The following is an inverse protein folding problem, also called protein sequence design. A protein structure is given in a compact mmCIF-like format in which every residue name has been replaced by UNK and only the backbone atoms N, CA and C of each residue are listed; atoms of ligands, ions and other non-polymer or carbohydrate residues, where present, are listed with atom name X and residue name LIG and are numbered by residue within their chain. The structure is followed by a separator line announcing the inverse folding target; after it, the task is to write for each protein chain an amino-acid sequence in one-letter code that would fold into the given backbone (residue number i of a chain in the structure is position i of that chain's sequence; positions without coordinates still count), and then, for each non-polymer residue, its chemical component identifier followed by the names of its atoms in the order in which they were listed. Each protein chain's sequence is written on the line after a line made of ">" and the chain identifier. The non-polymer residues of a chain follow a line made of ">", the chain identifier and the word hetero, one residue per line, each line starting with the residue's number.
data_IF_898760829583
#
_entry.id   IF_898760829583
#
_cell.length_a   1.000
_cell.length_b   1.000
_cell.length_c   1.000
_cell.angle_alpha   90.00
_cell.angle_beta   90.00
_cell.angle_gamma   90.00
#
_symmetry.space_group_name_H-M   'P 1'
#
loop_
_entity.id
_entity.type
_entity.pdbx_description
1 polymer ?
#
# COMPACT_ATOMS: atom_id res chain seq x y z
N UNK A 1 16.68 -2.68 -20.46
CA UNK A 1 16.37 -2.40 -18.95
C UNK A 1 17.51 -1.52 -18.34
N UNK A 2 16.76 -0.70 -17.86
CA UNK A 2 17.48 0.51 -16.99
C UNK A 2 18.42 0.23 -15.88
N UNK A 3 19.18 0.23 -15.46
CA UNK A 3 20.64 0.04 -14.38
C UNK A 3 19.68 0.15 -13.04
N UNK A 4 19.15 0.95 -12.52
CA UNK A 4 17.35 1.04 -11.47
C UNK A 4 17.18 -0.14 -11.43
N UNK A 5 17.06 -1.44 -12.30
CA UNK A 5 16.15 -2.31 -12.24
C UNK A 5 16.84 -3.49 -12.08
N UNK A 6 18.13 -3.54 -12.47
CA UNK A 6 19.14 -4.63 -12.09
C UNK A 6 20.20 -4.71 -10.95
N UNK A 7 19.69 -6.13 -10.23
CA UNK A 7 20.65 -6.29 -8.99
C UNK A 7 22.20 -5.75 -9.26
N UNK A 8 23.19 -5.17 -8.61
CA UNK A 8 24.53 -5.10 -8.58
C UNK A 8 25.11 -6.43 -8.22
N UNK A 9 25.56 -7.23 -9.78
CA UNK A 9 26.85 -7.85 -9.05
C UNK A 9 25.74 -9.27 -9.61
N UNK A 10 24.27 -9.65 -10.13
CA UNK A 10 23.89 -10.48 -10.62
C UNK A 10 23.60 -10.08 -12.06
N UNK A 11 22.63 -10.93 -12.73
CA UNK A 11 22.11 -11.09 -13.99
C UNK A 11 20.26 -11.00 -13.45
N UNK A 12 19.71 -10.66 -12.16
CA UNK A 12 18.64 -10.23 -11.72
C UNK A 12 18.47 -8.95 -12.03
N UNK A 13 17.21 -9.18 -12.47
CA UNK A 13 15.86 -7.79 -12.52
C UNK A 13 14.59 -7.79 -11.46
N UNK A 14 15.14 -6.98 -10.94
CA UNK A 14 13.45 -6.65 -10.11
C UNK A 14 12.70 -5.13 -10.78
N UNK A 15 11.15 -5.79 -10.81
CA UNK A 15 9.98 -5.17 -11.19
C UNK A 15 10.97 -4.43 -12.79
N UNK A 16 11.39 -5.24 -13.33
CA UNK A 16 11.85 -4.76 -14.95
C UNK A 16 10.85 -5.65 -16.26
N UNK A 17 10.03 -6.36 -15.86
CA UNK A 17 9.23 -7.18 -16.99
C UNK A 17 9.15 -6.46 -18.17
N UNK A 18 8.96 -5.42 -18.66
CA UNK A 18 8.79 -4.39 -19.63
C UNK A 18 9.90 -4.89 -20.63
N UNK A 19 11.12 -4.88 -19.83
CA UNK A 19 12.14 -4.87 -20.57
C UNK A 19 12.94 -6.65 -20.54
N UNK A 20 11.88 -7.67 -20.16
CA UNK A 20 12.33 -8.83 -20.27
C UNK A 20 12.60 -9.28 -21.30
N UNK A 21 14.07 -10.57 -21.89
CA UNK A 21 14.10 -10.97 -22.33
C UNK A 21 15.72 -12.24 -21.82
N UNK A 22 15.34 -13.39 -22.33
CA UNK A 22 15.59 -14.80 -21.88
C UNK A 22 17.32 -14.50 -21.93
N UNK A 23 17.95 -13.60 -23.14
CA UNK A 23 19.25 -13.01 -23.02
C UNK A 23 19.66 -12.43 -21.64
N UNK A 24 19.04 -11.40 -21.47
CA UNK A 24 19.05 -10.75 -20.28
C UNK A 24 18.72 -11.34 -19.00
N UNK A 25 17.90 -12.24 -18.50
CA UNK A 25 18.03 -12.67 -17.03
C UNK A 25 17.09 -13.90 -17.36
N UNK A 26 17.28 -14.90 -16.54
CA UNK A 26 16.16 -15.98 -16.51
C UNK A 26 15.43 -15.91 -15.19
N UNK A 27 16.19 -15.17 -14.18
CA UNK A 27 15.38 -14.42 -12.87
C UNK A 27 14.94 -13.02 -12.85
N UNK A 28 13.78 -13.18 -12.59
CA UNK A 28 13.03 -12.10 -12.04
C UNK A 28 11.76 -12.03 -10.93
N UNK A 29 12.05 -11.01 -10.30
CA UNK A 29 11.98 -9.93 -8.72
C UNK A 29 10.98 -9.33 -9.35
N UNK A 30 9.34 -9.65 -8.67
CA UNK A 30 8.71 -8.94 -8.48
C UNK A 30 8.10 -8.24 -6.76
N UNK A 31 8.14 -7.09 -6.36
CA UNK A 31 7.83 -6.79 -5.33
C UNK A 31 6.73 -6.33 -4.69
N UNK A 32 6.03 -6.31 -5.77
CA UNK A 32 3.95 -6.18 -5.18
C UNK A 32 3.23 -6.20 -6.76
N UNK A 33 2.76 -6.22 -6.64
CA UNK A 33 1.20 -6.37 -7.88
C UNK A 33 0.26 -4.77 -8.41
N UNK A 34 1.27 -3.96 -8.15
CA UNK A 34 0.53 -2.69 -8.57
C UNK A 34 1.73 -2.88 -10.45
N UNK A 35 0.44 -2.27 -11.31
CA UNK A 35 0.72 -2.17 -12.61
C UNK A 35 2.55 -1.92 -13.25
N UNK A 36 2.72 -1.05 -12.86
CA UNK A 36 3.71 0.23 -13.14
C UNK A 36 5.35 -1.15 -12.35
N UNK A 37 4.98 -2.17 -11.48
CA UNK A 37 5.71 -2.90 -11.48
C UNK A 37 6.09 -4.13 -12.17
N UNK A 38 4.81 -4.66 -12.47
CA UNK A 38 4.45 -5.97 -13.27
C UNK A 38 3.78 -6.07 -14.67
N UNK A 39 4.03 -4.31 -15.13
CA UNK A 39 4.52 -4.10 -16.30
C UNK A 39 4.63 -5.11 -17.68
N UNK A 40 4.67 -5.99 -18.38
CA UNK A 40 5.58 -6.69 -19.27
C UNK A 40 5.01 -8.12 -19.09
N UNK A 41 4.61 -8.19 -17.63
CA UNK A 41 3.44 -9.98 -17.37
C UNK A 41 2.59 -9.80 -18.14
N UNK A 42 2.35 -11.11 -18.54
CA UNK A 42 1.26 -11.42 -19.71
C UNK A 42 1.01 -12.93 -19.29
N UNK A 43 -0.30 -13.22 -19.80
CA UNK A 43 -0.97 -14.96 -19.49
C UNK A 43 0.65 -16.02 -20.39
N UNK A 44 0.89 -15.15 -21.62
CA UNK A 44 1.89 -16.14 -22.00
C UNK A 44 3.64 -16.00 -21.79
N UNK A 45 3.42 -15.13 -20.79
CA UNK A 45 5.23 -15.41 -19.92
C UNK A 45 6.02 -16.30 -19.89
N UNK A 46 7.05 -16.54 -20.56
CA UNK A 46 8.07 -17.74 -21.01
C UNK A 46 9.46 -17.44 -20.58
N UNK A 47 9.91 -15.59 -20.37
CA UNK A 47 11.16 -15.56 -19.84
C UNK A 47 11.82 -16.00 -19.15
N UNK A 48 11.63 -16.80 -17.97
CA UNK A 48 12.10 -17.02 -16.83
C UNK A 48 10.97 -16.77 -15.60
N UNK A 49 11.84 -17.54 -13.74
CA UNK A 49 10.83 -17.57 -13.16
C UNK A 49 10.88 -16.12 -12.70
N UNK A 50 9.71 -15.83 -11.51
CA UNK A 50 9.10 -15.07 -11.03
C UNK A 50 9.19 -15.53 -9.82
N UNK A 51 10.29 -14.28 -8.56
CA UNK A 51 10.42 -15.12 -7.74
C UNK A 51 9.26 -13.10 -6.71
N UNK A 52 8.60 -13.69 -6.10
CA UNK A 52 7.97 -12.90 -5.13
C UNK A 52 7.68 -13.43 -3.85
N UNK A 53 6.05 -12.59 -3.02
CA UNK A 53 5.31 -13.09 -2.24
C UNK A 53 4.68 -14.14 -2.52
N UNK A 54 4.09 -14.77 -1.82
CA UNK A 54 2.88 -16.29 -2.16
C UNK A 54 1.93 -15.18 -2.33
N UNK A 55 0.77 -13.63 -1.86
CA UNK A 55 -0.06 -13.37 -1.79
C UNK A 55 0.61 -12.49 -3.62
N UNK A 56 1.53 -12.61 -4.11
CA UNK A 56 1.96 -11.38 -5.01
C UNK A 56 1.56 -12.58 -6.38
N UNK A 57 2.25 -14.21 -5.91
CA UNK A 57 2.17 -14.69 -6.67
C UNK A 57 0.69 -15.14 -7.17
N UNK A 58 -0.17 -15.43 -5.87
CA UNK A 58 -1.28 -15.94 -6.11
C UNK A 58 -1.85 -15.07 -7.11
N UNK A 59 -1.99 -13.55 -7.17
CA UNK A 59 -2.57 -12.29 -8.03
C UNK A 59 -2.10 -11.99 -9.27
N UNK A 60 -0.96 -12.98 -9.49
CA UNK A 60 -0.17 -12.57 -10.84
C UNK A 60 -1.29 -14.14 -11.59
N UNK A 61 -0.85 -14.62 -11.09
CA UNK A 61 -1.48 -15.92 -11.76
C UNK A 61 -3.11 -15.83 -12.02
N UNK A 62 -4.27 -15.56 -10.50
CA UNK A 62 -5.33 -14.88 -10.61
C UNK A 62 -5.82 -14.24 -11.50
N UNK A 63 -4.81 -12.64 -11.58
CA UNK A 63 -5.33 -12.12 -12.66
C UNK A 63 -4.97 -11.84 -14.13
N UNK A 64 -3.52 -12.39 -14.12
CA UNK A 64 -2.82 -12.35 -15.35
C UNK A 64 -2.78 -13.50 -15.95
N UNK A 65 -3.17 -14.32 -15.50
CA UNK A 65 -3.37 -15.57 -16.28
C UNK A 65 -1.91 -16.45 -16.41
N UNK A 66 -0.99 -15.87 -15.50
CA UNK A 66 0.97 -16.45 -15.71
C UNK A 66 0.80 -18.26 -14.87
N UNK A 67 1.21 -18.82 -15.84
CA UNK A 67 1.47 -19.98 -15.47
C UNK A 67 1.99 -20.50 -14.36
N UNK A 68 1.60 -21.07 -13.14
CA UNK A 68 2.38 -21.23 -11.97
C UNK A 68 3.39 -22.16 -11.83
N UNK A 69 4.08 -23.12 -13.30
CA UNK A 69 5.65 -22.59 -13.23
C UNK A 69 6.34 -21.77 -13.33
N UNK A 70 6.20 -20.58 -13.79
CA UNK A 70 6.84 -19.56 -13.38
C UNK A 70 6.81 -18.49 -12.42
N UNK A 71 5.71 -19.07 -11.60
CA UNK A 71 5.82 -18.49 -10.27
C UNK A 71 6.40 -18.97 -9.30
N UNK A 72 7.35 -18.40 -8.70
CA UNK A 72 8.21 -19.33 -7.21
C UNK A 72 8.20 -18.28 -6.15
N UNK A 73 7.06 -17.97 -5.54
CA UNK A 73 6.69 -17.43 -4.19
C UNK A 73 8.18 -18.02 -2.83
N UNK A 74 8.60 -17.33 -2.55
CA UNK A 74 9.97 -17.08 -1.61
C UNK A 74 8.95 -16.97 -0.25
N UNK A 75 9.59 -17.95 1.39
CA UNK A 75 8.82 -17.79 2.63
C UNK A 75 9.77 -15.81 3.14
N UNK A 76 8.46 -15.25 3.52
CA UNK A 76 9.16 -14.38 4.36
C UNK A 76 9.70 -14.59 5.57
N UNK A 77 10.81 -13.58 5.71
CA UNK A 77 12.22 -13.47 6.44
C UNK A 77 13.14 -14.71 6.16
N UNK A 78 12.83 -16.04 5.47
CA UNK A 78 13.75 -16.77 5.40
C UNK A 78 14.57 -16.59 4.24
N UNK A 79 16.39 -16.92 4.62
CA UNK A 79 16.81 -16.75 3.85
C UNK A 79 17.33 -18.23 2.78
N UNK A 80 16.77 -17.86 1.47
CA UNK A 80 16.64 -18.52 -0.14
C UNK A 80 17.67 -18.43 -0.73
N UNK A 81 18.56 -19.35 -1.49
CA UNK A 81 19.17 -19.36 -2.71
C UNK A 81 19.09 -19.39 -3.71
N UNK A 82 19.35 -18.67 -5.01
CA UNK A 82 19.30 -18.35 -5.74
C UNK A 82 20.30 -18.40 -6.67
N UNK A 83 20.55 -19.34 -8.10
CA UNK A 83 21.98 -18.94 -8.72
C UNK A 83 21.57 -18.25 -10.17
N UNK A 84 22.73 -16.85 -9.49
CA UNK A 84 22.74 -15.54 -10.68
C UNK A 84 24.22 -16.44 -11.46
N UNK A 85 23.72 -17.09 -12.90
CA UNK A 85 24.92 -17.90 -13.71
C UNK A 85 25.66 -18.67 -13.30
N UNK A 86 25.28 -19.68 -12.35
CA UNK A 86 25.81 -20.13 -11.53
C UNK A 86 26.37 -19.99 -10.18
N UNK A 87 26.24 -18.77 -10.14
CA UNK A 87 26.97 -18.10 -8.74
C UNK A 87 25.57 -18.08 -7.50
N UNK A 88 25.98 -18.69 -6.43
CA UNK A 88 24.76 -18.98 -5.47
C UNK A 88 24.65 -17.70 -4.79
N UNK A 89 23.31 -17.34 -4.68
CA UNK A 89 23.24 -15.33 -4.05
C UNK A 89 21.70 -15.93 -3.18
N UNK A 90 21.86 -15.44 -1.41
CA UNK A 90 20.91 -15.43 -0.86
C UNK A 90 20.22 -14.26 -1.37
N UNK A 91 18.84 -14.50 -0.73
CA UNK A 91 17.62 -13.61 -0.78
C UNK A 91 16.66 -13.81 0.26
N UNK A 92 16.46 -13.11 0.62
CA UNK A 92 15.26 -12.47 1.84
C UNK A 92 14.11 -11.26 1.88
N UNK A 93 12.79 -12.00 1.43
CA UNK A 93 12.39 -11.24 1.47
C UNK A 93 11.76 -10.41 3.09
N UNK A 94 11.26 -9.02 2.71
CA UNK A 94 11.35 -8.29 4.15
C UNK A 94 9.82 -7.81 3.82
N UNK A 95 8.90 -7.23 5.02
CA UNK A 95 7.76 -6.39 4.59
C UNK A 95 8.35 -4.94 4.34
N UNK A 96 7.24 -4.24 3.28
CA UNK A 96 7.89 -3.38 2.92
C UNK A 96 6.66 -2.31 3.50
N UNK A 97 5.94 -2.42 4.33
CA UNK A 97 4.73 -1.75 4.98
C UNK A 97 4.16 -1.00 3.54
N UNK A 98 3.80 -1.43 2.53
CA UNK A 98 2.96 -0.61 1.17
C UNK A 98 1.81 -1.34 1.06
N UNK A 99 2.04 -1.81 0.30
CA UNK A 99 0.35 -2.71 -0.07
C UNK A 99 0.51 -4.15 0.18
N UNK A 100 -0.73 -4.82 0.76
CA UNK A 100 -0.64 -6.37 0.97
C UNK A 100 0.39 -7.30 -0.27
N UNK A 101 0.68 -8.28 0.55
CA UNK A 101 2.08 -8.57 -0.51
C UNK A 101 3.09 -7.80 -0.32
N UNK A 102 3.63 -6.81 -0.43
CA UNK A 102 4.58 -6.37 -0.53
C UNK A 102 5.68 -6.24 0.02
N UNK A 103 6.94 -6.51 -0.33
CA UNK A 103 8.30 -6.92 0.10
C UNK A 103 9.52 -5.76 -0.71
N UNK A 104 10.36 -5.74 0.40
CA UNK A 104 11.80 -5.56 -0.15
C UNK A 104 12.53 -7.07 -0.23
N UNK A 105 13.65 -6.89 -1.26
CA UNK A 105 14.26 -7.79 -1.20
C UNK A 105 15.49 -7.73 -0.54
N UNK A 106 16.12 -7.89 0.23
CA UNK A 106 17.67 -8.23 0.21
C UNK A 106 18.63 -9.68 0.36
N UNK A 107 18.95 -8.67 -1.01
CA UNK A 107 20.04 -9.63 -1.96
C UNK A 107 21.29 -9.43 -1.12
N UNK A 108 22.25 -10.84 -0.97
CA UNK A 108 24.16 -11.18 -0.23
C UNK A 108 24.49 -11.55 -1.69
N UNK A 109 25.50 -10.81 -1.96
CA UNK A 109 26.09 -11.06 -3.44
C UNK A 109 27.07 -11.02 -2.99
N UNK A 110 28.19 -12.57 -2.75
CA UNK A 110 29.04 -12.75 -1.98
C UNK A 110 29.10 -11.91 -0.51
N UNK A 111 30.39 -10.64 -0.56
CA UNK A 111 30.60 -9.78 0.79
C UNK A 111 29.72 -8.59 1.09
N UNK A 112 28.53 -8.51 -0.50
CA UNK A 112 27.70 -7.43 -0.27
C UNK A 112 26.32 -7.62 0.19
N UNK A 113 25.72 -6.87 1.00
CA UNK A 113 24.37 -6.94 1.13
C UNK A 113 23.77 -5.21 0.13
N UNK A 114 22.12 -5.46 -0.60
CA UNK A 114 22.14 -5.36 -0.91
C UNK A 114 20.74 -5.16 -0.64
N UNK A 115 19.86 -3.85 -0.71
CA UNK A 115 18.56 -4.14 -0.10
C UNK A 115 17.60 -3.41 -1.36
N UNK A 116 16.58 -3.81 -2.28
CA UNK A 116 15.72 -3.08 -3.01
C UNK A 116 14.07 -2.79 -1.88
N UNK A 117 14.05 -1.88 -1.95
CA UNK A 117 12.86 -1.52 -1.14
C UNK A 117 11.48 -1.98 -1.85
N UNK A 118 11.50 -2.20 -3.09
CA UNK A 118 10.38 -1.80 -4.27
C UNK A 118 9.63 -0.32 -3.60
N UNK A 119 8.38 -0.29 -3.90
CA UNK A 119 7.67 0.65 -2.99
C UNK A 119 6.99 0.31 -1.47
N UNK A 120 7.66 1.34 -0.57
CA UNK A 120 7.95 0.96 0.84
C UNK A 120 7.00 2.15 1.50
N UNK A 121 6.92 2.04 2.68
CA UNK A 121 6.45 3.11 3.51
C UNK A 121 7.34 2.85 4.91
N UNK A 122 8.48 3.54 4.95
CA UNK A 122 9.28 3.59 5.96
C UNK A 122 8.38 3.83 7.58
N UNK A 123 8.49 3.07 8.60
CA UNK A 123 8.28 3.03 9.50
C UNK A 123 9.26 2.54 10.55
N UNK A 124 10.27 3.35 11.36
CA UNK A 124 10.99 2.64 12.03
C UNK A 124 10.60 1.45 12.97
N UNK A 125 9.99 2.09 13.97
CA UNK A 125 9.35 1.03 15.23
C UNK A 125 9.14 -0.20 14.46
N UNK A 126 7.96 -0.32 13.18
CA UNK A 126 7.78 -1.47 12.65
C UNK A 126 8.98 -2.40 11.89
N UNK A 127 10.07 -1.06 11.23
CA UNK A 127 10.76 -2.05 10.14
C UNK A 127 12.17 -2.46 10.74
N UNK A 128 12.43 -2.00 11.66
CA UNK A 128 13.69 -2.55 13.10
C UNK A 128 13.44 -3.41 13.62
N UNK A 129 12.20 -4.10 13.78
CA UNK A 129 11.79 -5.40 14.92
C UNK A 129 12.17 -6.46 13.85
N UNK A 130 12.20 -6.11 12.38
CA UNK A 130 12.80 -6.86 11.56
C UNK A 130 14.56 -7.41 11.54
N UNK A 131 14.95 -8.59 12.24
CA UNK A 131 16.22 -8.78 12.41
C UNK A 131 17.21 -8.27 11.51
N UNK A 132 16.78 -8.51 10.56
CA UNK A 132 17.91 -8.29 9.27
C UNK A 132 18.00 -6.86 8.91
N UNK A 133 17.27 -5.81 9.19
CA UNK A 133 17.29 -4.35 9.08
C UNK A 133 17.78 -3.79 9.96
N UNK A 134 17.58 -4.55 11.54
CA UNK A 134 18.10 -3.74 12.63
C UNK A 134 19.69 -4.06 12.66
N UNK A 135 20.01 -5.09 12.36
CA UNK A 135 21.70 -5.46 11.99
C UNK A 135 22.49 -3.96 11.29
N UNK A 136 21.88 -3.51 10.61
CA UNK A 136 21.98 -2.17 9.72
C UNK A 136 22.24 -1.21 10.32
N UNK A 137 21.12 -1.36 11.62
CA UNK A 137 20.99 0.08 12.28
C UNK A 137 22.68 -0.12 13.53
N UNK A 138 23.09 -0.56 13.51
CA UNK A 138 24.20 -1.05 14.85
C UNK A 138 25.55 -1.15 13.73
N UNK A 139 25.77 -0.49 13.00
CA UNK A 139 27.01 0.16 12.04
C UNK A 139 27.45 -1.62 11.53
N UNK A 140 27.56 -2.72 11.90
CA UNK A 140 28.16 -3.85 11.62
C UNK A 140 27.30 -4.90 11.47
N UNK A 141 26.66 -5.43 10.32
CA UNK A 141 27.39 -5.62 9.45
C UNK A 141 26.52 -4.23 8.69
N UNK A 142 27.39 -3.63 7.63
CA UNK A 142 26.98 -2.30 6.84
C UNK A 142 26.26 -3.18 5.71
N UNK A 143 25.05 -2.02 5.27
CA UNK A 143 24.44 -1.75 3.83
C UNK A 143 24.93 -1.31 2.86
N UNK A 144 25.68 -1.96 1.79
CA UNK A 144 26.46 -1.57 0.91
C UNK A 144 25.48 -0.45 0.03
N UNK A 145 24.58 -1.48 -0.55
CA UNK A 145 23.41 -0.78 -1.82
C UNK A 145 22.17 -0.57 -1.34
N UNK A 146 21.07 0.29 -1.53
CA UNK A 146 20.08 0.65 -1.43
C UNK A 146 19.29 0.91 -2.67
N UNK A 147 18.77 0.33 -3.16
CA UNK A 147 17.48 0.70 -3.90
C UNK A 147 16.31 1.48 -3.64
N UNK A 148 16.14 2.77 -3.35
CA UNK A 148 15.12 3.67 -2.63
C UNK A 148 13.88 3.61 -3.46
N UNK A 149 12.67 3.74 -3.08
CA UNK A 149 11.80 4.61 -3.22
C UNK A 149 11.66 5.97 -3.24
N UNK A 150 11.47 6.58 -3.95
CA UNK A 150 11.79 8.01 -4.03
C UNK A 150 10.67 8.81 -4.36
N UNK A 151 9.67 8.43 -4.61
CA UNK A 151 8.37 9.31 -5.12
C UNK A 151 8.08 10.41 -4.43
N UNK A 152 8.08 10.38 -2.80
CA UNK A 152 8.17 11.85 -1.80
C UNK A 152 9.39 12.27 -1.98
N UNK A 153 10.71 11.98 -2.27
CA UNK A 153 12.13 12.54 -2.19
C UNK A 153 11.94 14.06 -2.38
N UNK A 154 10.77 14.98 -1.69
CA UNK A 154 11.43 16.51 -1.66
C UNK A 154 10.52 16.61 -0.14
N UNK A 155 11.73 17.86 0.46
CA UNK A 155 10.86 18.83 1.72
C UNK A 155 9.50 19.23 1.86
N UNK A 156 9.19 19.34 0.35
CA UNK A 156 7.70 19.74 0.38
C UNK A 156 6.56 18.67 0.79
N UNK A 157 7.16 17.37 1.00
CA UNK A 157 6.06 16.00 1.44
C UNK A 157 6.48 15.98 2.67
N UNK A 158 5.74 16.46 3.32
CA UNK A 158 5.44 15.83 4.98
C UNK A 158 4.18 15.33 5.08
N UNK A 159 3.82 14.25 5.32
CA UNK A 159 2.91 13.42 5.41
C UNK A 159 2.65 13.35 6.68
N UNK A 160 1.35 12.42 6.83
CA UNK A 160 0.81 12.26 8.52
C UNK A 160 1.18 11.27 8.65
N UNK A 161 1.43 10.46 9.53
CA UNK A 161 1.43 8.70 9.49
C UNK A 161 0.65 8.11 9.29
N UNK A 162 0.64 7.22 8.68
CA UNK A 162 -0.42 6.01 8.94
C UNK A 162 -2.18 6.05 9.91
N UNK A 163 -1.27 6.11 10.99
CA UNK A 163 -1.76 5.95 12.09
C UNK A 163 -2.65 7.39 12.69
N UNK A 164 -1.71 8.77 11.98
CA UNK A 164 -2.83 9.49 12.57
C UNK A 164 -3.67 10.13 10.79
N UNK A 165 -3.48 9.61 10.35
CA UNK A 165 -4.54 9.40 8.92
C UNK A 165 -5.34 8.45 9.17
N UNK A 166 -5.83 7.28 9.85
CA UNK A 166 -6.75 6.36 10.03
C UNK A 166 -7.38 7.23 11.64
N UNK A 167 -6.54 7.58 12.68
CA UNK A 167 -7.49 8.16 13.33
C UNK A 167 -8.55 9.33 13.08
N UNK A 168 -8.02 10.22 12.07
CA UNK A 168 -8.99 11.60 11.91
C UNK A 168 -9.71 10.46 10.49
N UNK A 169 -9.91 9.51 9.89
CA UNK A 169 -10.92 8.72 9.45
C UNK A 169 -11.88 8.40 10.21
N UNK A 170 -11.34 7.68 11.27
CA UNK A 170 -12.27 7.14 12.23
C UNK A 170 -13.23 8.35 12.62
N UNK A 171 -12.70 9.55 13.49
CA UNK A 171 -12.78 10.63 13.45
C UNK A 171 -13.99 10.97 13.36
N UNK A 172 -14.11 11.17 11.71
CA UNK A 172 -15.14 11.62 10.96
C UNK A 172 -16.24 10.63 10.85
N UNK A 173 -15.99 9.46 10.98
CA UNK A 173 -16.90 8.22 10.56
C UNK A 173 -17.87 8.04 12.06
N UNK A 174 -17.65 8.56 13.07
CA UNK A 174 -18.05 8.35 14.28
C UNK A 174 -19.10 9.99 14.35
N UNK A 175 -18.55 10.82 13.75
CA UNK A 175 -19.29 12.06 13.76
C UNK A 175 -20.48 11.93 13.01
N UNK A 176 -20.29 11.48 12.05
CA UNK A 176 -21.49 11.04 10.83
C UNK A 176 -22.37 9.95 11.20
N UNK A 177 -22.06 9.16 11.86
CA UNK A 177 -23.07 7.91 12.91
C UNK A 177 -23.93 8.63 13.90
N UNK A 178 -23.22 9.43 14.74
CA UNK A 178 -23.54 10.20 15.62
C UNK A 178 -24.94 11.64 15.07
N UNK A 179 -24.32 11.80 14.06
CA UNK A 179 -25.38 12.77 13.27
C UNK A 179 -26.43 12.30 12.80
N UNK A 180 -26.59 11.21 12.01
CA UNK A 180 -27.34 10.55 10.93
C UNK A 180 -28.36 9.94 12.27
N UNK A 181 -27.91 9.24 13.81
CA UNK A 181 -28.53 9.07 15.00
C UNK A 181 -29.53 9.97 15.30
N UNK A 182 -28.97 11.45 15.45
CA UNK A 182 -30.04 12.42 15.80
C UNK A 182 -31.06 12.57 14.99
N UNK A 183 -30.65 12.19 13.28
CA UNK A 183 -31.79 12.90 12.43
C UNK A 183 -32.66 11.61 11.98
N UNK A 184 -32.21 10.32 12.70
CA UNK A 184 -33.07 8.89 12.54
C UNK A 184 -32.74 8.03 11.02
N UNK A 185 -31.58 8.56 10.76
CA UNK A 185 -31.53 7.89 9.66
C UNK A 185 -29.64 7.10 9.47
N UNK A 186 -29.97 6.96 8.35
CA UNK A 186 -28.11 6.12 8.67
C UNK A 186 -27.43 6.77 7.42
N UNK A 187 -25.95 6.53 7.75
CA UNK A 187 -25.01 7.31 6.93
C UNK A 187 -24.19 5.82 5.82
N UNK A 188 -24.89 6.28 4.65
CA UNK A 188 -23.60 4.93 4.21
C UNK A 188 -22.14 5.85 3.84
N UNK A 189 -21.46 4.80 4.45
CA UNK A 189 -19.84 5.08 3.94
C UNK A 189 -19.35 4.83 2.37
N UNK A 190 -18.33 5.28 2.12
CA UNK A 190 -17.83 4.84 0.63
C UNK A 190 -16.19 4.89 1.04
N UNK A 191 -15.64 3.81 0.70
CA UNK A 191 -14.28 3.99 0.67
C UNK A 191 -13.57 3.90 -0.84
N UNK A 192 -13.06 4.93 -1.57
CA UNK A 192 -12.36 4.40 -2.47
C UNK A 192 -11.26 3.52 -2.72
N UNK A 193 -11.06 3.01 -3.26
CA UNK A 193 -9.88 2.15 -3.51
C UNK A 193 -9.54 1.69 -4.87
N UNK A 194 -8.04 1.79 -5.08
CA UNK A 194 -7.99 0.74 -6.42
C UNK A 194 -7.96 -1.19 -6.43
N UNK A 195 -7.34 -1.40 -6.73
CA UNK A 195 -7.27 -3.08 -7.00
C UNK A 195 -7.00 -3.41 -6.12
N UNK A 196 -6.15 -2.89 -5.69
CA UNK A 196 -5.43 -3.57 -4.30
C UNK A 196 -4.36 -2.16 -3.28
N UNK A 197 -4.59 -2.15 -1.72
CA UNK A 197 -4.01 -1.01 -1.68
C UNK A 197 -4.89 -0.26 -0.54
N UNK A 198 -4.69 0.41 0.48
CA UNK A 198 -5.49 1.28 1.19
C UNK A 198 -6.49 0.06 2.20
N UNK A 199 -6.32 -1.09 2.37
CA UNK A 199 -7.09 -2.00 3.54
C UNK A 199 -7.42 -1.48 4.86
N UNK A 200 -6.06 -0.90 5.39
CA UNK A 200 -5.78 -0.84 6.68
C UNK A 200 -7.01 0.53 6.55
N UNK A 201 -7.26 1.31 5.87
CA UNK A 201 -7.85 2.61 6.36
C UNK A 201 -9.42 2.05 6.81
N UNK A 202 -9.91 1.00 5.92
CA UNK A 202 -11.63 1.71 5.93
C UNK A 202 -11.73 0.06 6.70
N UNK A 203 -10.85 -0.69 6.95
CA UNK A 203 -10.61 -2.07 8.27
C UNK A 203 -10.48 -1.60 9.36
N UNK A 204 -9.57 -0.58 9.35
CA UNK A 204 -10.04 0.41 10.88
C UNK A 204 -11.06 0.65 11.28
N UNK A 205 -11.41 1.61 9.88
CA UNK A 205 -13.16 2.42 10.27
C UNK A 205 -14.21 0.85 10.57
N UNK A 206 -14.34 0.30 9.93
CA UNK A 206 -14.81 -0.90 10.06
C UNK A 206 -15.14 -1.58 11.32
N UNK A 207 -13.65 -1.94 11.93
CA UNK A 207 -13.65 -2.21 13.09
C UNK A 207 -13.92 -1.36 14.37
N UNK A 208 -13.73 -0.03 14.20
CA UNK A 208 -13.74 1.02 14.93
C UNK A 208 -15.69 0.83 15.55
N UNK A 209 -16.37 0.89 13.91
CA UNK A 209 -17.68 1.28 14.18
C UNK A 209 -18.58 -0.23 14.42
N UNK A 210 -17.85 -1.55 14.54
CA UNK A 210 -18.16 -2.73 14.40
C UNK A 210 -19.19 -3.24 13.20
N UNK A 211 -18.35 -2.80 12.25
CA UNK A 211 -19.24 -3.06 10.71
C UNK A 211 -18.59 -4.32 9.85
N UNK A 212 -19.12 -4.77 9.07
CA UNK A 212 -18.86 -5.31 8.01
C UNK A 212 -18.47 -4.30 6.55
N UNK A 213 -17.56 -5.06 5.95
CA UNK A 213 -16.71 -3.81 4.79
C UNK A 213 -17.73 -4.88 3.83
N UNK A 214 -18.54 -4.14 2.80
CA UNK A 214 -18.69 -4.43 1.65
C UNK A 214 -18.00 -4.57 0.38
N UNK A 215 -17.87 -5.14 -0.21
CA UNK A 215 -16.71 -5.77 -1.50
C UNK A 215 -17.65 -6.20 -2.55
N UNK A 216 -17.60 -5.74 -3.92
CA UNK A 216 -17.62 -7.01 -5.01
C UNK A 216 -17.46 -8.42 -4.95
N UNK A 217 -17.78 -9.07 -5.32
CA UNK A 217 -17.69 -10.69 -6.13
C UNK A 217 -16.14 -10.29 -6.51
N UNK A 218 -15.86 -9.68 -7.45
CA UNK A 218 -14.72 -9.18 -8.14
C UNK A 218 -13.41 -9.03 -6.78
N UNK A 219 -13.35 -8.14 -6.51
CA UNK A 219 -12.71 -7.40 -5.47
C UNK A 219 -12.32 -8.75 -3.94
N UNK A 220 -13.69 -9.27 -3.40
CA UNK A 220 -13.60 -10.24 -2.62
C UNK A 220 -12.34 -11.46 -2.80
N UNK A 221 -12.81 -11.90 -4.17
CA UNK A 221 -12.14 -13.04 -4.66
C UNK A 221 -10.29 -12.51 -4.41
N UNK A 222 -9.83 -11.11 -5.27
CA UNK A 222 -8.59 -10.71 -5.22
C UNK A 222 -8.53 -10.67 -4.03
N UNK A 223 -9.22 -10.46 -2.43
CA UNK A 223 -8.85 -10.26 -1.45
C UNK A 223 -8.22 -11.45 -0.52
N UNK A 224 -9.09 -12.78 -1.26
CA UNK A 224 -8.84 -14.02 -1.18
C UNK A 224 -7.38 -14.36 -1.56
N UNK A 225 -6.63 -14.21 -2.48
CA UNK A 225 -5.48 -14.31 -3.06
C UNK A 225 -4.99 -13.90 -2.02
N UNK A 226 -4.78 -13.04 -0.82
CA UNK A 226 -3.51 -12.03 -0.19
C UNK A 226 -3.22 -13.24 1.12
N UNK A 227 -3.92 -13.88 1.67
CA UNK A 227 -3.31 -14.89 2.33
C UNK A 227 -3.68 -14.32 3.65
N UNK A 228 -4.65 -13.77 3.96
CA UNK A 228 -4.63 -12.90 5.24
C UNK A 228 -5.34 -14.37 5.96
N UNK A 229 -5.31 -14.06 7.32
CA UNK A 229 -6.15 -14.85 8.52
C UNK A 229 -8.02 -14.74 8.21
N UNK A 230 -8.55 -15.88 8.56
CA UNK A 230 -9.90 -15.81 8.42
C UNK A 230 -10.40 -14.96 9.21
N UNK A 231 -10.17 -14.62 10.31
CA UNK A 231 -10.85 -13.43 11.10
C UNK A 231 -10.68 -12.32 10.64
N UNK A 232 -9.41 -11.82 10.17
CA UNK A 232 -9.75 -10.34 8.93
C UNK A 232 -10.09 -10.86 7.34
N UNK A 233 -10.55 -11.87 6.97
CA UNK A 233 -11.62 -12.10 5.61
C UNK A 233 -12.95 -11.72 6.34
N UNK A 234 -12.82 -12.54 7.56
CA UNK A 234 -14.39 -12.49 8.25
C UNK A 234 -15.05 -11.10 8.19
N UNK A 235 -14.09 -10.22 7.77
CA UNK A 235 -14.61 -8.51 8.13
C UNK A 235 -15.78 -8.33 6.41
N UNK A 236 -15.44 -8.65 5.87
CA UNK A 236 -15.89 -8.62 4.81
C UNK A 236 -16.82 -9.45 4.46
N UNK A 237 -17.83 -8.78 2.95
CA UNK A 237 -19.17 -9.56 2.96
C UNK A 237 -19.06 -8.99 1.45
N UNK A 238 -19.82 -9.56 0.94
CA UNK A 238 -20.12 -9.47 -0.84
C UNK A 238 -21.86 -9.21 -0.78
N UNK A 239 -22.39 -9.34 0.14
CA UNK A 239 -23.66 -8.83 0.49
C UNK A 239 -24.32 -7.05 1.33
N UNK A 240 -24.47 -6.39 0.01
CA UNK A 240 -24.83 -4.69 0.42
C UNK A 240 -25.54 -4.93 1.76
N UNK A 241 -26.73 -5.78 2.00
CA UNK A 241 -27.98 -5.69 3.38
C UNK A 241 -26.64 -5.74 4.63
N UNK A 242 -25.55 -6.17 4.58
CA UNK A 242 -25.07 -6.35 5.88
C UNK A 242 -23.81 -5.74 6.24
N UNK A 243 -23.92 -4.63 5.78
CA UNK A 243 -23.19 -3.65 5.62
C UNK A 243 -23.30 -1.75 5.04
N UNK A 244 -23.27 -1.16 6.06
CA UNK A 244 -23.29 0.36 5.59
C UNK A 244 -22.06 1.31 5.01
N UNK A 245 -21.06 0.38 5.41
CA UNK A 245 -19.61 0.91 4.73
C UNK A 245 -19.07 0.10 3.52
N UNK A 246 -19.52 0.50 2.16
CA UNK A 246 -19.13 -0.17 0.86
C UNK A 246 -17.33 0.32 0.50
N UNK A 247 -16.79 -0.95 -0.30
CA UNK A 247 -15.18 -0.24 -0.82
C UNK A 247 -15.89 -0.26 -2.05
N UNK A 248 -15.56 0.96 -3.31
CA UNK A 248 -16.22 1.33 -4.42
C UNK A 248 -14.99 1.90 -5.32
N UNK A 249 -14.58 1.77 -6.45
CA UNK A 249 -13.57 2.59 -7.60
C UNK A 249 -13.36 3.77 -7.10
N UNK A 250 -12.11 4.21 -6.45
CA UNK A 250 -11.74 5.53 -6.12
C UNK A 250 -12.15 7.08 -7.13
N UNK A 251 -12.42 6.62 -8.49
CA UNK A 251 -13.21 7.26 -9.62
C UNK A 251 -14.70 8.03 -8.93
N UNK A 252 -15.36 6.56 -8.26
CA UNK A 252 -16.81 6.79 -8.46
C UNK A 252 -17.10 7.71 -7.05
N UNK A 253 -15.68 8.00 -5.82
CA UNK A 253 -16.26 8.72 -4.91
C UNK A 253 -16.46 10.18 -5.53
N UNK A 254 -17.82 10.43 -6.14
CA UNK A 254 -17.63 12.16 -6.07
C UNK A 254 -19.45 11.74 -6.03
N UNK A 255 -19.97 13.61 -6.02
CA UNK A 255 -21.31 14.11 -5.87
C UNK A 255 -22.01 13.26 -6.67
N UNK A 256 -21.87 12.74 -8.09
CA UNK A 256 -22.85 12.72 -9.13
C UNK A 256 -22.98 10.91 -8.96
N UNK A 257 -21.81 10.28 -8.47
CA UNK A 257 -22.28 8.57 -8.55
C UNK A 257 -22.82 8.04 -6.95
N UNK A 258 -22.53 9.34 -6.31
CA UNK A 258 -22.85 8.93 -4.91
C UNK A 258 -24.38 9.03 -4.41
N UNK A 259 -25.03 10.00 -5.64
CA UNK A 259 -26.33 9.93 -5.78
C UNK A 259 -27.22 8.04 -5.69
N UNK A 260 -26.59 7.74 -6.89
CA UNK A 260 -26.64 6.57 -7.31
C UNK A 260 -26.64 5.40 -6.31
N UNK A 261 -25.97 5.73 -5.49
CA UNK A 261 -25.13 4.64 -4.42
C UNK A 261 -26.26 4.64 -3.31
N UNK A 262 -26.88 5.86 -2.93
CA UNK A 262 -27.66 6.16 -2.19
C UNK A 262 -29.03 5.77 -2.49
N UNK A 263 -29.80 5.82 -3.80
CA UNK A 263 -30.54 5.27 -4.30
C UNK A 263 -30.38 3.69 -4.32
N UNK A 264 -29.48 3.18 -4.75
CA UNK A 264 -29.11 1.42 -4.12
C UNK A 264 -29.50 1.22 -2.93
N UNK A 265 -28.65 1.42 -2.47
CA UNK A 265 -28.69 1.28 -0.95
C UNK A 265 -30.06 1.02 -0.25
N UNK A 266 -30.98 2.32 -1.00
CA UNK A 266 -32.16 2.54 -0.24
C UNK A 266 -33.36 1.99 -0.39
N UNK A 267 -32.88 1.14 -1.97
CA UNK A 267 -33.59 0.24 -2.63
C UNK A 267 -33.87 -1.16 -1.60
N UNK A 268 -35.26 -1.29 -1.38
CA UNK A 268 -36.34 -3.07 -0.87
C UNK A 268 -36.07 -1.97 1.01
N UNK A 269 -35.85 -1.20 1.46
CA UNK A 269 -35.85 -0.71 2.97
C UNK A 269 -35.48 -1.72 3.76
N UNK A 270 -34.03 -2.13 2.82
CA UNK A 270 -33.74 -3.33 3.63
C UNK A 270 -32.97 -3.08 5.40
N UNK A 271 -32.60 -1.82 5.54
CA UNK A 271 -32.00 -1.44 7.10
C UNK A 271 -33.85 -1.18 7.48
N UNK A 272 -33.70 -0.82 8.95
CA UNK A 272 -34.76 -0.48 9.93
C UNK A 272 -34.84 1.22 9.60
N UNK A 273 -34.15 1.90 8.66
CA UNK A 273 -33.93 3.41 8.81
C UNK A 273 -32.97 3.36 7.23
N UNK A 274 -33.77 4.09 6.54
CA UNK A 274 -33.06 4.77 5.25
C UNK A 274 -31.51 5.48 5.70
N UNK A 275 -30.74 5.45 4.21
CA UNK A 275 -29.66 6.23 4.20
C UNK A 275 -30.16 7.78 3.88
N UNK A 276 -29.89 8.30 4.86
CA UNK A 276 -29.85 9.50 5.03
C UNK A 276 -29.09 10.86 4.30
N UNK A 277 -27.39 10.13 4.33
CA UNK A 277 -26.45 10.90 3.57
C UNK A 277 -25.37 9.26 3.43
N UNK A 278 -24.40 10.37 2.37
CA UNK A 278 -23.73 9.36 1.86
C UNK A 278 -22.66 10.27 2.47
N UNK A 279 -21.41 9.02 2.63
CA UNK A 279 -20.04 10.04 3.28
C UNK A 279 -18.92 9.17 2.34
N UNK A 280 -18.18 9.83 1.34
CA UNK A 280 -17.47 9.58 0.46
C UNK A 280 -15.92 9.54 1.52
N UNK A 281 -15.09 8.77 1.67
CA UNK A 281 -13.47 8.44 1.56
C UNK A 281 -12.84 8.85 0.95
N UNK A 282 -12.22 9.31 0.29
CA UNK A 282 -10.55 9.56 -0.94
C UNK A 282 -9.33 9.21 -0.02
N UNK A 283 -8.81 8.07 0.48
CA UNK A 283 -7.48 7.83 1.04
C UNK A 283 -6.82 8.59 -0.38
N UNK A 284 -5.69 9.35 -0.35
CA UNK A 284 -5.17 9.71 -1.55
C UNK A 284 -3.68 10.16 -0.81
N UNK A 285 -2.49 9.92 -1.73
CA UNK A 285 -1.24 10.50 -0.74
C UNK A 285 -0.93 11.68 -0.74
N UNK A 286 -0.73 12.64 -1.78
CA UNK A 286 -0.76 14.10 -1.73
C UNK A 286 -2.07 14.77 -2.24
N UNK A 287 -2.70 14.97 -1.35
CA UNK A 287 -3.40 16.25 -1.36
C UNK A 287 -3.88 17.55 -0.23
N UNK A 288 -2.81 17.27 0.78
CA UNK A 288 -2.38 18.14 1.47
C UNK A 288 -1.75 19.54 1.10
N UNK A 289 -3.35 20.69 0.56
CA UNK A 289 -2.90 21.79 0.25
C UNK A 289 -1.94 22.43 1.78
N UNK A 290 -0.98 22.53 2.15
CA UNK A 290 -0.41 23.13 3.19
C UNK A 290 -0.98 24.70 2.71
N UNK A 291 -1.51 25.24 4.12
CA UNK A 291 -1.92 27.09 4.37
C UNK A 291 -0.75 27.41 3.96
N UNK A 292 -0.74 28.66 3.13
CA UNK A 292 0.32 29.49 2.31
C UNK A 292 1.18 29.66 3.39
N UNK A 293 2.50 29.31 2.74
CA UNK A 293 3.92 29.41 3.35
C UNK A 293 3.93 30.97 4.37
N UNK A 294 4.17 31.09 5.62
CA UNK A 294 4.67 32.08 6.12
C UNK A 294 6.02 31.50 6.35
N UNK A 295 7.15 32.64 5.33
CA UNK A 295 8.00 32.60 5.22
C UNK A 295 8.95 32.82 6.43
N UNK A 296 9.39 31.52 7.14
CA UNK A 296 10.60 31.52 8.08
C UNK A 296 11.34 30.40 7.79
N UNK A 297 12.46 30.24 7.82
CA UNK A 297 13.28 29.03 8.17
C UNK A 297 13.82 28.17 8.61
N UNK A 298 13.88 26.98 8.89
CA UNK A 298 14.23 26.07 9.62
C UNK A 298 14.12 26.05 11.25
N UNK A 299 13.27 25.39 11.51
CA UNK A 299 13.34 25.01 13.17
C UNK A 299 13.16 23.51 13.26
N UNK A 300 14.07 23.13 13.77
CA UNK A 300 14.85 21.23 14.13
C UNK A 300 13.89 21.27 15.42
N UNK A 301 12.55 21.09 15.25
CA UNK A 301 11.55 20.53 17.08
C UNK A 301 10.60 20.08 16.09
N UNK A 302 10.06 18.69 16.99
CA UNK A 302 8.86 18.34 16.42
C UNK A 302 7.47 19.17 17.44
N UNK A 303 7.32 20.70 17.01
CA UNK A 303 6.18 21.20 17.11
C UNK A 303 4.92 19.99 17.12
N UNK A 304 4.78 19.12 18.41
CA UNK A 304 3.28 18.96 18.49
C UNK A 304 2.03 19.91 18.71
N UNK A 305 2.43 20.13 17.29
CA UNK A 305 0.49 20.86 16.93
C UNK A 305 -0.82 20.04 16.69
N UNK A 306 -1.08 19.69 18.27
CA UNK A 306 -2.50 19.65 18.11
C UNK A 306 -3.50 20.24 16.87
N UNK A 307 -3.91 19.51 16.85
CA UNK A 307 -5.42 19.59 16.01
C UNK A 307 -5.41 20.61 14.55
N UNK A 308 -5.18 20.10 13.24
CA UNK A 308 -5.41 20.83 12.29
C UNK A 308 -6.25 19.82 11.55
N UNK A 309 -7.62 20.28 11.45
CA UNK A 309 -8.50 19.21 10.57
C UNK A 309 -7.57 18.68 9.11
N UNK A 310 -7.10 17.39 9.95
CA UNK A 310 -6.32 16.27 8.68
C UNK A 310 -6.64 16.49 7.29
N UNK A 311 -8.23 16.04 7.55
CA UNK A 311 -9.18 15.64 5.91
C UNK A 311 -9.63 16.90 5.76
N UNK A 312 -9.60 16.91 4.18
CA UNK A 312 -9.93 17.63 3.06
C UNK A 312 -11.68 17.48 3.29
N UNK A 313 -12.72 18.77 3.38
CA UNK A 313 -13.99 18.02 2.84
C UNK A 313 -14.63 19.08 2.29
N UNK A 314 -15.52 18.30 0.88
CA UNK A 314 -16.54 18.98 0.47
C UNK A 314 -17.90 18.71 0.57
N UNK A 315 -18.74 19.59 0.74
CA UNK A 315 -19.98 18.97 1.22
C UNK A 315 -21.23 19.18 -0.01
N UNK A 316 -22.28 18.34 -0.17
CA UNK A 316 -23.45 19.22 -0.91
C UNK A 316 -24.51 18.43 -0.33
N UNK A 317 -25.58 19.10 -0.01
CA UNK A 317 -26.70 18.59 0.75
C UNK A 317 -26.55 17.03 1.96
N UNK A 318 -26.92 16.10 1.71
CA UNK A 318 -26.95 15.20 1.80
C UNK A 318 -25.28 14.09 1.53
N UNK A 319 -24.72 14.40 0.85
CA UNK A 319 -23.23 14.14 0.32
C UNK A 319 -21.82 15.03 0.70
N UNK A 320 -20.92 14.28 1.63
CA UNK A 320 -19.83 14.33 2.24
C UNK A 320 -18.65 13.85 1.09
N UNK A 321 -17.73 14.08 0.94
CA UNK A 321 -16.22 14.20 0.32
C UNK A 321 -15.07 14.26 0.93
N UNK A 322 -14.46 13.33 1.62
CA UNK A 322 -13.40 13.54 2.72
C UNK A 322 -12.03 12.92 1.70
N UNK A 323 -11.27 13.97 1.74
CA UNK A 323 -10.29 13.70 1.14
C UNK A 323 -9.02 13.42 2.33
N UNK A 324 -8.61 12.02 2.39
CA UNK A 324 -7.81 11.40 3.32
C UNK A 324 -6.26 11.41 2.88
N UNK A 325 -5.39 12.07 3.94
CA UNK A 325 -3.85 11.73 3.39
C UNK A 325 -3.17 10.69 3.59
N UNK A 326 -3.86 9.38 3.33
CA UNK A 326 -3.64 8.09 3.66
C UNK A 326 -2.21 8.17 2.59
N UNK A 327 -1.34 7.78 2.93
CA UNK A 327 0.26 7.11 1.67
C UNK A 327 0.60 5.50 2.24
N UNK A 328 0.72 5.11 1.01
CA UNK A 328 1.59 4.02 1.50
C UNK A 328 3.13 3.66 0.95
N UNK A 329 3.49 5.22 0.58
CA UNK A 329 4.82 5.52 0.22
C UNK A 329 5.17 6.20 1.35
N UNK A 330 6.47 6.33 1.74
CA UNK A 330 7.21 7.28 2.80
C UNK A 330 7.35 8.58 2.30
N UNK A 331 6.77 9.62 3.11
CA UNK A 331 7.16 10.80 2.75
C UNK A 331 8.92 11.36 3.28
N UNK A 332 9.45 12.95 2.97
CA UNK A 332 10.63 12.94 3.01
C UNK A 332 11.09 12.75 4.22
N UNK A 333 10.59 13.29 5.43
CA UNK A 333 10.59 12.52 6.50
C UNK A 333 11.41 11.41 6.80
N UNK A 334 10.10 10.37 6.38
CA UNK A 334 10.53 9.26 6.62
C UNK A 334 11.64 8.26 6.15
N UNK A 335 11.95 8.80 4.80
CA UNK A 335 12.70 8.31 3.37
C UNK A 335 14.54 9.21 4.39
N UNK A 336 14.84 10.13 5.10
CA UNK A 336 15.61 10.67 5.95
C UNK A 336 15.36 9.79 6.67
N UNK A 337 15.12 9.32 7.61
CA UNK A 337 14.96 8.50 8.71
C UNK A 337 15.24 7.26 8.34
N UNK A 338 14.80 6.76 7.29
CA UNK A 338 15.12 5.77 6.95
C UNK A 338 16.68 5.19 6.38
N UNK A 339 17.06 6.75 5.71
CA UNK A 339 18.84 6.31 5.53
C UNK A 339 20.05 6.78 6.75
N UNK A 340 19.37 7.53 8.01
CA UNK A 340 20.40 7.46 8.87
C UNK A 340 20.22 6.44 9.59
N UNK A 341 18.47 5.61 9.71
CA UNK A 341 18.71 4.04 10.51
C UNK A 341 19.79 3.01 9.83
N UNK A 342 19.47 2.77 8.64
CA UNK A 342 20.56 2.07 7.80
C UNK A 342 21.99 2.72 7.01
N UNK A 343 21.54 3.13 6.86
CA UNK A 343 23.23 4.00 6.82
C UNK A 343 24.07 3.83 4.83
N UNK A 344 23.33 3.35 4.14
CA UNK A 344 23.74 3.06 3.22
C UNK A 344 24.82 3.38 2.90
N UNK A 345 25.98 2.55 1.51
CA UNK A 345 27.51 3.07 1.08
C UNK A 345 26.95 3.81 -0.34
N UNK A 346 25.42 3.31 -0.81
CA UNK A 346 25.39 3.74 -1.94
C UNK A 346 23.49 3.86 -2.21
N UNK A 347 23.19 4.84 -2.79
CA UNK A 347 21.72 4.69 -2.92
C UNK A 347 21.37 5.11 -4.57
N UNK A 348 20.56 4.45 -5.17
CA UNK A 348 19.84 3.81 -6.22
C UNK A 348 18.41 4.65 -5.91
N UNK A 349 17.89 5.61 -6.89
CA UNK A 349 16.92 5.94 -6.98
C UNK A 349 16.26 4.86 -7.44
N UNK A 350 14.77 4.34 -7.39
CA UNK A 350 13.94 3.93 -8.21
C UNK A 350 12.86 4.84 -8.63
N UNK A 351 12.16 5.94 -8.73
CA UNK A 351 11.40 6.58 -9.10
C UNK A 351 11.66 7.87 -9.13
N UNK A 352 11.67 8.84 -10.23
CA UNK A 352 12.33 10.22 -10.22
C UNK A 352 11.19 11.20 -9.75
#
# INVERSE_FOLDING_TARGET
>A
CPSYKRITGTDFICDGFFYAKRSLSENYFLTHFHSDHYGGITKNWSEGTIYCSLPTANLVNDQLGVDRRYLHPLPMNTPTIIASKGTPITVTLLDANHCPGAIMFLFEVGNKKILHVGDFRWNSELMLRMPQLRAFSQLNPRLDEIFLDTTYCNPKYTLPTQEEAIAAAIEVAEREVATAKREKTKTLFLFGSYTIGKEKIYLSVAERLKLKVYVDKRRYRILSALEWPKERMNMFTTNKTESCLWVVPLGQVNFKQMREFMDEGNKNNVFSAPYGRVVGFRPTGWTYSSPKKSTKPFSTSPSKKSGRNLISTKTSGRYAVHGVPYSEHSSFPELVDCLRQLKPKKIIATVS
#
